data_IF_124540070098
#
_entry.id   IF_124540070098
#
_cell.length_a   1.000
_cell.length_b   1.000
_cell.length_c   1.000
_cell.angle_alpha   90.00
_cell.angle_beta   90.00
_cell.angle_gamma   90.00
#
_symmetry.space_group_name_H-M   'P 1'
#
loop_
_entity.id
_entity.type
_entity.pdbx_description
1 polymer ?
#
# COMPACT_ATOMS: atom_id res chain seq x y z
N UNK A 1 -2.05 16.15 36.22
CA UNK A 1 -0.57 16.43 36.70
C UNK A 1 0.60 16.67 35.94
N UNK A 2 1.19 17.11 35.31
CA UNK A 2 2.31 17.54 34.29
C UNK A 2 3.28 16.81 34.95
N UNK A 3 4.06 15.86 34.34
CA UNK A 3 5.30 15.46 34.65
C UNK A 3 6.04 16.22 33.18
N UNK A 4 6.34 17.52 33.33
CA UNK A 4 7.33 18.10 32.35
C UNK A 4 8.75 17.42 32.32
N UNK A 5 9.29 16.46 32.25
CA UNK A 5 10.19 15.99 32.44
C UNK A 5 11.52 15.41 31.34
N UNK A 6 10.60 14.93 30.15
CA UNK A 6 11.29 13.85 28.99
C UNK A 6 11.17 14.94 27.32
N UNK A 7 11.45 16.00 27.68
CA UNK A 7 10.84 16.66 26.08
C UNK A 7 12.44 17.07 26.18
N UNK A 8 13.64 16.43 25.45
CA UNK A 8 14.95 16.56 25.17
C UNK A 8 15.10 16.17 23.56
N UNK A 9 14.80 14.82 23.66
CA UNK A 9 14.28 13.94 22.13
C UNK A 9 13.26 13.52 22.01
N UNK A 10 12.19 14.55 21.10
CA UNK A 10 11.22 14.06 20.31
C UNK A 10 11.69 12.77 19.26
N UNK A 11 11.97 11.99 19.53
CA UNK A 11 12.18 10.77 18.52
C UNK A 11 11.12 10.95 17.35
N UNK A 12 11.42 11.42 16.18
CA UNK A 12 10.50 11.44 15.14
C UNK A 12 10.62 10.06 14.65
N UNK A 13 10.34 9.36 15.46
CA UNK A 13 10.11 7.67 14.52
C UNK A 13 8.92 7.88 14.15
N UNK A 14 9.20 7.61 12.75
CA UNK A 14 7.42 7.52 11.83
C UNK A 14 6.53 5.76 12.88
N UNK A 15 5.95 6.63 12.64
CA UNK A 15 4.98 6.02 13.58
C UNK A 15 3.62 5.99 13.48
N UNK A 16 3.01 5.32 13.76
CA UNK A 16 1.29 4.68 13.88
C UNK A 16 0.33 6.33 14.41
N UNK A 17 -0.26 7.29 13.54
CA UNK A 17 -0.81 8.37 14.44
C UNK A 17 -1.70 7.81 14.66
N UNK A 18 -2.91 8.20 15.51
CA UNK A 18 -4.42 8.28 16.48
C UNK A 18 -5.30 8.52 15.16
N UNK A 19 -6.08 8.15 14.55
CA UNK A 19 -6.84 8.20 13.82
C UNK A 19 -6.05 8.31 12.27
N UNK A 20 -5.10 7.83 11.59
CA UNK A 20 -4.55 7.77 10.36
C UNK A 20 -5.50 7.22 9.60
N UNK A 21 -5.73 6.88 8.65
CA UNK A 21 -6.75 6.52 7.81
C UNK A 21 -5.99 5.56 6.40
N UNK A 22 -4.31 6.39 5.60
CA UNK A 22 -4.15 6.00 4.44
C UNK A 22 -2.49 5.18 5.76
N UNK A 23 -1.53 4.99 4.59
CA UNK A 23 0.25 4.26 5.04
C UNK A 23 0.69 5.65 5.47
N UNK A 24 1.93 4.82 6.32
CA UNK A 24 2.66 6.03 7.04
C UNK A 24 3.48 6.60 6.17
N UNK A 25 4.66 7.59 5.96
CA UNK A 25 4.94 8.27 5.50
C UNK A 25 6.25 7.26 4.99
N UNK A 26 6.27 7.26 3.27
CA UNK A 26 7.36 6.53 2.54
C UNK A 26 8.81 7.63 3.32
N UNK A 27 9.67 6.60 3.93
CA UNK A 27 11.13 6.40 4.10
C UNK A 27 11.95 5.63 3.03
N UNK A 28 11.43 5.20 1.65
CA UNK A 28 11.98 4.80 1.21
C UNK A 28 11.24 4.95 -0.31
N UNK A 29 12.10 4.86 -1.36
CA UNK A 29 11.90 4.95 -3.28
C UNK A 29 10.75 3.84 -3.08
N UNK A 30 10.74 2.39 -2.51
CA UNK A 30 10.10 1.43 -2.29
C UNK A 30 8.60 1.66 -2.35
N UNK A 31 8.88 2.11 -1.18
CA UNK A 31 7.36 2.46 -0.40
C UNK A 31 6.49 3.58 -1.18
N UNK A 32 7.35 4.64 -1.62
CA UNK A 32 6.60 5.81 -2.37
C UNK A 32 5.77 4.99 -3.71
N UNK A 33 6.64 3.87 -4.64
CA UNK A 33 6.08 3.49 -5.63
C UNK A 33 4.90 2.40 -5.14
N UNK A 34 4.92 1.73 -4.04
CA UNK A 34 3.61 1.35 -3.24
C UNK A 34 2.78 2.22 -3.05
N UNK A 35 2.74 3.44 -2.72
CA UNK A 35 1.53 4.40 -2.35
C UNK A 35 0.69 4.77 -3.75
N UNK A 36 1.39 5.18 -5.02
CA UNK A 36 1.37 5.91 -5.93
C UNK A 36 0.79 4.46 -6.23
N UNK A 37 1.14 2.94 -6.69
CA UNK A 37 0.40 1.98 -6.84
C UNK A 37 -1.18 1.63 -6.33
N UNK A 38 -0.79 1.71 -4.86
CA UNK A 38 -2.24 1.84 -4.11
C UNK A 38 -3.05 3.12 -4.65
N UNK A 39 -2.83 4.20 -4.98
CA UNK A 39 -3.50 5.40 -5.52
C UNK A 39 -3.95 4.81 -6.27
N UNK A 40 -3.61 4.33 -7.74
CA UNK A 40 -3.99 4.23 -9.00
C UNK A 40 -5.03 2.99 -8.99
N UNK A 41 -4.68 1.82 -7.91
CA UNK A 41 -5.68 0.49 -8.08
C UNK A 41 -7.14 1.62 -7.35
N UNK A 42 -6.90 1.94 -6.18
CA UNK A 42 -8.26 2.75 -5.54
C UNK A 42 -9.27 3.96 -6.17
N UNK A 43 -8.22 4.37 -7.01
CA UNK A 43 -9.59 5.35 -8.38
C UNK A 43 -9.69 4.52 -9.41
N UNK A 44 -9.09 3.42 -9.81
CA UNK A 44 -9.96 2.37 -10.76
C UNK A 44 -11.39 1.42 -9.83
N UNK A 45 -11.01 1.29 -8.76
CA UNK A 45 -11.35 0.56 -8.15
C UNK A 45 -13.30 2.17 -7.42
N UNK A 46 -13.08 3.16 -7.06
CA UNK A 46 -14.04 3.83 -6.88
C UNK A 46 -14.79 4.71 -8.07
N UNK A 47 -14.45 4.17 -9.23
CA UNK A 47 -14.62 4.41 -10.13
C UNK A 47 -15.94 3.71 -10.54
N UNK A 48 -15.50 2.08 -10.30
CA UNK A 48 -16.07 1.25 -10.61
C UNK A 48 -17.55 1.00 -9.79
N UNK A 49 -16.86 1.24 -8.49
CA UNK A 49 -18.27 1.18 -7.09
C UNK A 49 -19.03 2.43 -7.48
N UNK A 50 -18.79 3.56 -8.08
CA UNK A 50 -19.61 4.47 -8.22
C UNK A 50 -20.94 3.94 -9.84
N UNK A 51 -20.03 3.62 -10.18
CA UNK A 51 -20.70 2.72 -11.65
C UNK A 51 -22.02 2.27 -11.26
N UNK A 52 -21.48 0.74 -10.62
CA UNK A 52 -22.37 -0.01 -10.03
C UNK A 52 -23.35 0.77 -9.02
N UNK A 53 -23.10 1.34 -7.86
CA UNK A 53 -24.04 1.74 -6.97
C UNK A 53 -24.92 2.86 -8.05
N UNK A 54 -24.50 4.00 -8.73
CA UNK A 54 -25.63 4.48 -9.92
C UNK A 54 -26.73 2.99 -10.92
N UNK A 55 -25.93 2.37 -11.72
CA UNK A 55 -26.73 1.03 -11.98
C UNK A 55 -27.69 0.55 -11.13
N UNK A 56 -27.29 0.27 -9.81
CA UNK A 56 -27.95 -0.21 -9.14
C UNK A 56 -29.55 0.60 -8.90
N UNK A 57 -28.98 1.96 -8.25
CA UNK A 57 -30.13 2.69 -7.93
C UNK A 57 -31.13 3.03 -9.28
N UNK A 58 -30.73 3.11 -10.28
CA UNK A 58 -31.35 3.32 -11.79
C UNK A 58 -31.99 2.46 -12.13
N UNK A 59 -31.90 1.30 -11.65
CA UNK A 59 -32.30 0.05 -11.90
C UNK A 59 -33.88 0.37 -10.77
N UNK A 60 -33.58 0.30 -9.97
CA UNK A 60 -34.24 0.22 -8.23
C UNK A 60 -35.61 1.60 -9.02
N UNK A 61 -34.99 2.86 -9.34
CA UNK A 61 -35.87 3.85 -9.70
C UNK A 61 -36.52 3.33 -10.85
N UNK A 62 -36.06 3.37 -11.98
CA UNK A 62 -36.61 3.11 -13.54
C UNK A 62 -37.58 1.95 -13.27
N UNK A 63 -37.35 0.94 -12.97
CA UNK A 63 -38.14 -0.53 -12.96
C UNK A 63 -39.26 -0.54 -11.72
N UNK A 64 -39.09 -0.08 -10.69
CA UNK A 64 -40.43 0.72 -9.72
C UNK A 64 -41.92 0.06 -10.14
N UNK A 65 -42.52 -0.67 -9.60
CA UNK A 65 -43.61 -1.23 -10.25
C UNK A 65 -44.81 -0.36 -10.80
N UNK A 66 -44.66 1.15 -9.96
CA UNK A 66 -45.85 2.09 -10.66
C UNK A 66 -45.46 2.70 -11.97
N UNK A 67 -43.86 2.31 -11.99
CA UNK A 67 -43.37 3.01 -13.49
C UNK A 67 -43.27 2.04 -14.67
N UNK A 68 -43.32 0.78 -13.60
CA UNK A 68 -42.56 -0.57 -14.99
C UNK A 68 -44.23 -2.03 -14.91
N UNK A 69 -45.27 -1.67 -14.69
CA UNK A 69 -46.47 -2.69 -14.28
C UNK A 69 -45.88 -4.26 -14.69
N UNK A 70 -45.64 -4.05 -16.02
CA UNK A 70 -45.29 -5.74 -16.95
C UNK A 70 -44.00 -5.52 -17.41
N UNK A 71 -43.12 -6.06 -16.75
CA UNK A 71 -41.84 -6.85 -16.84
C UNK A 71 -41.88 -7.52 -18.35
N UNK A 72 -40.30 -6.84 -18.90
CA UNK A 72 -40.09 -7.46 -20.66
C UNK A 72 -39.32 -8.79 -20.44
N UNK A 73 -39.52 -9.44 -21.43
CA UNK A 73 -39.25 -10.97 -21.22
C UNK A 73 -37.98 -10.99 -22.42
N UNK A 74 -36.67 -10.52 -22.12
CA UNK A 74 -35.14 -10.50 -23.05
C UNK A 74 -34.56 -11.25 -21.90
N UNK A 75 -34.19 -12.90 -22.23
CA UNK A 75 -33.35 -13.24 -21.59
C UNK A 75 -31.44 -13.60 -21.97
N UNK A 76 -30.90 -12.73 -23.08
CA UNK A 76 -29.73 -12.69 -23.44
C UNK A 76 -29.43 -11.79 -24.44
N UNK A 77 -28.17 -11.07 -24.61
CA UNK A 77 -28.10 -9.97 -24.65
C UNK A 77 -26.30 -9.78 -25.57
N UNK A 78 -25.78 -11.12 -26.31
CA UNK A 78 -24.76 -11.24 -26.68
C UNK A 78 -23.94 -9.90 -26.71
N UNK A 79 -23.94 -9.09 -27.42
CA UNK A 79 -23.34 -7.80 -27.29
C UNK A 79 -22.78 -7.32 -25.93
N UNK A 80 -23.76 -7.22 -25.15
CA UNK A 80 -23.81 -6.84 -23.89
C UNK A 80 -22.79 -7.89 -23.20
N UNK A 81 -23.16 -9.23 -23.30
CA UNK A 81 -22.29 -10.13 -22.88
C UNK A 81 -21.12 -9.75 -23.11
N UNK A 82 -20.61 -9.56 -24.28
CA UNK A 82 -18.77 -8.66 -24.64
C UNK A 82 -18.50 -7.55 -24.25
N UNK A 83 -19.34 -7.14 -24.28
CA UNK A 83 -18.52 -5.52 -23.83
C UNK A 83 -18.65 -5.41 -22.02
N UNK A 84 -19.20 -6.24 -21.50
CA UNK A 84 -19.12 -5.98 -19.89
C UNK A 84 -18.02 -7.21 -19.71
N UNK A 85 -17.79 -8.54 -20.31
CA UNK A 85 -16.23 -9.05 -19.93
C UNK A 85 -14.88 -9.12 -20.74
N UNK A 86 -15.09 -7.85 -21.62
CA UNK A 86 -14.22 -7.05 -22.43
C UNK A 86 -13.40 -6.20 -21.48
N UNK A 87 -14.48 -5.14 -21.28
CA UNK A 87 -14.02 -3.99 -20.62
C UNK A 87 -13.39 -3.83 -18.99
N UNK A 88 -13.60 -5.13 -18.26
CA UNK A 88 -13.13 -5.60 -16.65
C UNK A 88 -11.78 -6.15 -17.09
N UNK A 89 -11.60 -6.74 -18.28
CA UNK A 89 -10.10 -7.37 -18.77
C UNK A 89 -9.27 -6.61 -18.95
N UNK A 90 -9.26 -5.20 -19.68
CA UNK A 90 -9.28 -4.13 -19.96
C UNK A 90 -8.58 -3.65 -19.07
N UNK A 91 -9.49 -3.09 -17.55
CA UNK A 91 -8.93 -2.82 -16.87
C UNK A 91 -8.03 -3.14 -16.35
N UNK A 92 -8.24 -4.51 -15.57
CA UNK A 92 -7.08 -5.43 -14.91
C UNK A 92 -5.88 -5.37 -15.70
N UNK A 93 -5.50 -5.49 -16.72
CA UNK A 93 -4.63 -5.49 -17.68
C UNK A 93 -3.61 -4.15 -17.55
N UNK A 94 -4.54 -3.19 -17.57
CA UNK A 94 -3.80 -1.31 -17.33
C UNK A 94 -3.00 -1.27 -15.59
N UNK A 95 -3.96 -1.89 -14.60
CA UNK A 95 -3.42 -2.14 -13.46
C UNK A 95 -2.24 -3.27 -12.97
N UNK A 96 -2.30 -3.64 -13.96
CA UNK A 96 -1.37 -4.96 -13.68
C UNK A 96 0.55 -4.72 -14.32
N UNK A 97 0.17 -3.76 -15.27
CA UNK A 97 1.41 -3.22 -15.82
C UNK A 97 2.22 -2.66 -15.04
N UNK A 98 1.88 -1.29 -14.41
CA UNK A 98 2.25 -0.84 -13.36
C UNK A 98 2.95 -1.41 -12.08
N UNK A 99 2.10 -2.14 -11.41
CA UNK A 99 2.19 -3.35 -10.27
C UNK A 99 3.44 -4.17 -10.69
N UNK A 100 3.45 -4.88 -12.23
CA UNK A 100 4.43 -5.73 -12.71
C UNK A 100 6.22 -4.71 -12.50
N UNK A 101 5.93 -3.61 -13.04
CA UNK A 101 7.22 -2.60 -13.00
C UNK A 101 7.61 -2.34 -11.96
N UNK A 102 6.75 -2.12 -10.74
CA UNK A 102 6.79 -1.91 -9.35
C UNK A 102 7.90 -3.53 -8.70
N UNK A 103 7.31 -4.30 -9.08
CA UNK A 103 7.99 -5.81 -8.41
C UNK A 103 9.36 -5.82 -8.99
N UNK A 104 9.65 -5.47 -10.58
CA UNK A 104 10.84 -5.68 -10.39
C UNK A 104 12.03 -5.00 -10.36
N UNK A 105 11.58 -3.92 -10.17
CA UNK A 105 12.41 -2.58 -9.24
C UNK A 105 12.73 -2.97 -7.88
N UNK A 106 12.11 -4.02 -7.25
CA UNK A 106 12.40 -4.36 -5.84
C UNK A 106 13.20 -5.27 -5.67
N UNK A 107 13.66 -6.01 -7.07
CA UNK A 107 14.06 -7.44 -7.15
C UNK A 107 15.94 -6.57 -7.19
N UNK A 108 15.99 -5.70 -7.90
CA UNK A 108 17.18 -4.28 -8.73
C UNK A 108 18.11 -4.10 -7.33
N UNK A 109 17.42 -3.22 -6.38
CA UNK A 109 17.27 -2.86 -5.49
C UNK A 109 18.46 -3.80 -4.73
N UNK A 110 18.37 -5.30 -4.49
CA UNK A 110 18.76 -6.11 -3.45
C UNK A 110 20.37 -6.63 -3.89
N UNK A 111 20.51 -5.97 -5.59
CA UNK A 111 21.45 -6.90 -6.06
C UNK A 111 22.97 -5.90 -5.55
N UNK A 112 22.91 -4.99 -4.84
CA UNK A 112 24.28 -4.65 -4.15
C UNK A 112 23.67 -3.83 -2.60
N UNK A 113 23.86 -4.71 -1.76
CA UNK A 113 24.05 -3.67 -0.51
C UNK A 113 24.89 -2.96 -0.37
N UNK A 114 25.37 -1.88 0.01
CA UNK A 114 25.78 -1.33 1.22
C UNK A 114 26.03 -2.03 2.18
N UNK A 115 25.28 -2.44 3.44
CA UNK A 115 25.08 -2.67 4.80
C UNK A 115 24.46 -4.47 4.54
N UNK A 116 25.21 -4.74 4.94
CA UNK A 116 24.25 -6.82 5.21
C UNK A 116 24.14 -6.66 6.47
N UNK A 117 22.86 -7.03 7.39
CA UNK A 117 22.26 -7.22 8.42
C UNK A 117 21.91 -8.59 8.53
N UNK A 118 22.54 -9.31 9.12
CA UNK A 118 21.49 -10.49 9.35
C UNK A 118 20.51 -10.47 11.13
N UNK A 119 19.30 -10.73 10.34
CA UNK A 119 18.45 -10.72 11.29
C UNK A 119 18.00 -12.09 11.79
N UNK A 120 18.01 -12.84 12.86
CA UNK A 120 17.35 -14.16 13.37
C UNK A 120 16.41 -13.86 14.73
N UNK A 121 15.16 -14.24 14.28
CA UNK A 121 13.94 -14.22 15.20
C UNK A 121 13.76 -15.55 16.16
N UNK A 122 13.53 -14.79 17.15
CA UNK A 122 13.62 -15.86 18.27
C UNK A 122 12.41 -15.62 18.73
N UNK A 123 11.76 -16.65 20.06
CA UNK A 123 10.74 -16.59 20.56
C UNK A 123 10.40 -14.96 21.30
N UNK A 124 9.73 -14.08 20.85
CA UNK A 124 9.30 -12.87 21.28
C UNK A 124 10.72 -11.98 21.27
N UNK A 125 11.83 -12.33 20.68
CA UNK A 125 12.61 -10.82 19.84
C UNK A 125 13.06 -11.59 18.66
N UNK A 126 14.10 -10.73 17.94
CA UNK A 126 14.86 -10.52 17.29
C UNK A 126 16.67 -10.47 17.52
N UNK A 127 17.22 -11.24 17.25
CA UNK A 127 18.84 -11.04 17.18
C UNK A 127 20.03 -10.63 15.85
N UNK A 128 20.20 -9.43 15.84
CA UNK A 128 20.91 -9.00 14.47
C UNK A 128 22.47 -9.65 14.83
N UNK A 129 22.90 -9.61 13.92
CA UNK A 129 24.73 -9.79 13.30
C UNK A 129 25.06 -8.96 12.03
N UNK A 130 26.28 -8.23 12.31
CA UNK A 130 26.69 -7.50 11.27
C UNK A 130 28.66 -8.58 10.88
N UNK A 131 29.00 -7.71 9.76
CA UNK A 131 30.92 -8.55 10.27
C UNK A 131 31.00 -7.43 10.84
N UNK A 132 32.37 -7.96 11.38
CA UNK A 132 32.96 -8.36 12.34
C UNK A 132 33.74 -6.72 12.26
N UNK A 133 34.21 -6.59 10.81
CA UNK A 133 34.77 -4.95 11.07
C UNK A 133 33.73 -4.05 11.04
N UNK A 134 32.22 -3.71 10.39
CA UNK A 134 31.57 -2.78 10.72
C UNK A 134 30.98 -3.17 12.32
N UNK A 135 30.97 -3.54 12.84
CA UNK A 135 30.26 -3.56 14.10
C UNK A 135 31.47 -2.96 15.11
N UNK A 136 32.99 -3.53 15.11
CA UNK A 136 33.65 -2.85 15.72
C UNK A 136 33.60 -1.13 15.26
N UNK A 137 33.74 -0.96 14.01
CA UNK A 137 33.54 0.77 13.89
C UNK A 137 32.76 1.32 14.60
N UNK A 138 31.60 0.93 14.14
CA UNK A 138 30.37 1.03 15.14
C UNK A 138 30.32 1.74 16.54
N UNK A 139 30.94 0.42 17.09
CA UNK A 139 31.33 0.51 18.52
C UNK A 139 32.29 1.62 18.88
N UNK A 140 33.91 1.62 18.41
CA UNK A 140 35.07 2.52 18.48
C UNK A 140 34.37 3.67 18.50
N UNK A 141 33.01 4.00 17.29
CA UNK A 141 32.74 5.41 16.84
C UNK A 141 31.60 6.22 17.96
N UNK A 142 30.56 5.30 18.78
CA UNK A 142 30.26 5.25 20.15
C UNK A 142 30.98 5.28 21.12
N UNK A 143 32.02 4.83 21.57
CA UNK A 143 32.76 5.04 22.09
C UNK A 143 33.27 6.20 22.41
N UNK A 144 33.80 6.89 21.53
CA UNK A 144 34.45 8.27 21.53
C UNK A 144 33.19 9.25 21.20
N UNK A 145 31.99 9.13 20.61
CA UNK A 145 31.00 9.83 21.17
C UNK A 145 30.31 10.31 22.33
N UNK A 146 30.24 9.10 23.06
CA UNK A 146 30.08 8.86 24.84
C UNK A 146 30.98 9.58 25.49
N UNK A 147 32.21 9.58 24.98
CA UNK A 147 33.77 9.96 25.68
C UNK A 147 34.05 11.79 25.65
N UNK A 148 33.82 12.23 24.76
CA UNK A 148 33.53 13.65 24.43
C UNK A 148 33.15 14.44 24.53
N UNK A 149 31.95 13.58 25.23
CA UNK A 149 30.46 14.59 26.28
C UNK A 149 30.88 14.72 27.71
#
# INVERSE_FOLDING_TARGET
MNSMVWNVFTVQADAPMAWQMLFQDPATSNMEGITDLHHDICFFLIVILILVLWLGARIVVSFHHSLQPVPERFNHHTSLELVWAVLPSVIVTLIALPSLTLVYTFDDLVAKPRLTVKVTGRQWYWSYSMKESVQMNLCKTAENLLLND
#
